data_IF_823991948808
#
_entry.id   IF_823991948808
#
_cell.length_a   1.000
_cell.length_b   1.000
_cell.length_c   1.000
_cell.angle_alpha   90.00
_cell.angle_beta   90.00
_cell.angle_gamma   90.00
#
_symmetry.space_group_name_H-M   'P 1'
#
loop_
_entity.id
_entity.type
_entity.pdbx_description
1 polymer ?
#
# COMPACT_ATOMS: atom_id res chain seq x y z
N UNK A 1 45.53 -30.30 -52.52
CA UNK A 1 45.06 -29.98 -52.03
C UNK A 1 43.48 -30.34 -50.98
N UNK A 2 43.41 -30.72 -50.03
CA UNK A 2 42.24 -31.23 -49.39
C UNK A 2 41.88 -30.00 -48.16
N UNK A 3 40.57 -29.47 -49.29
CA UNK A 3 39.49 -28.57 -48.23
C UNK A 3 39.19 -29.46 -46.66
N UNK A 4 39.18 -29.02 -45.85
CA UNK A 4 38.47 -29.77 -44.36
C UNK A 4 37.01 -28.85 -44.27
N UNK A 5 35.80 -29.30 -44.70
CA UNK A 5 34.35 -29.05 -44.36
C UNK A 5 34.32 -29.11 -42.64
N UNK A 6 34.23 -28.22 -42.05
CA UNK A 6 33.80 -27.93 -40.47
C UNK A 6 32.49 -28.03 -40.21
N UNK A 7 31.73 -29.30 -40.18
CA UNK A 7 30.16 -29.28 -39.96
C UNK A 7 29.96 -28.39 -38.04
N UNK A 8 29.38 -26.80 -38.10
CA UNK A 8 28.77 -26.21 -36.88
C UNK A 8 27.86 -27.27 -37.00
N UNK A 9 27.48 -28.58 -35.53
CA UNK A 9 26.27 -28.63 -35.21
C UNK A 9 25.67 -27.49 -34.06
N UNK A 10 24.31 -26.52 -34.42
CA UNK A 10 23.52 -26.14 -33.44
C UNK A 10 23.35 -27.06 -31.94
N UNK A 11 23.68 -26.88 -31.07
CA UNK A 11 23.64 -26.91 -30.11
C UNK A 11 22.10 -26.56 -29.04
N UNK A 12 21.52 -27.12 -29.39
CA UNK A 12 20.01 -26.84 -28.89
C UNK A 12 19.68 -27.13 -27.72
N UNK A 13 20.24 -25.73 -26.74
CA UNK A 13 19.63 -25.32 -25.41
C UNK A 13 17.96 -25.82 -25.33
N UNK A 14 18.07 -26.79 -25.18
CA UNK A 14 16.09 -27.19 -24.29
C UNK A 14 16.40 -26.53 -22.81
N UNK A 15 15.75 -25.19 -22.75
CA UNK A 15 15.13 -24.58 -21.60
C UNK A 15 14.42 -25.51 -21.02
N UNK A 16 14.76 -26.62 -20.07
CA UNK A 16 13.60 -26.65 -19.43
C UNK A 16 12.99 -25.41 -18.53
N UNK A 17 12.19 -25.69 -18.21
CA UNK A 17 10.87 -25.24 -17.80
C UNK A 17 11.41 -24.98 -16.23
N UNK A 18 11.80 -23.94 -15.54
CA UNK A 18 11.68 -23.30 -14.01
C UNK A 18 10.30 -23.31 -13.39
N UNK A 19 10.51 -24.85 -13.01
CA UNK A 19 9.27 -24.75 -12.39
C UNK A 19 9.64 -24.35 -10.71
N UNK A 20 9.22 -22.76 -10.96
CA UNK A 20 9.22 -22.62 -9.33
C UNK A 20 7.86 -23.28 -8.33
N UNK A 21 8.99 -23.97 -7.77
CA UNK A 21 8.34 -24.72 -6.58
C UNK A 21 8.03 -23.65 -5.98
N UNK A 22 7.25 -23.14 -5.28
CA UNK A 22 6.85 -21.90 -4.21
C UNK A 22 6.95 -22.56 -3.41
N UNK A 23 8.39 -21.92 -2.65
CA UNK A 23 8.64 -22.58 -1.13
C UNK A 23 7.82 -21.89 -0.33
N UNK A 24 7.02 -22.70 0.30
CA UNK A 24 6.41 -22.51 1.38
C UNK A 24 5.93 -22.29 2.42
N UNK A 25 6.10 -21.38 3.63
CA UNK A 25 5.69 -21.58 5.25
C UNK A 25 5.46 -22.69 5.24
N UNK A 26 5.78 -23.56 6.07
CA UNK A 26 5.14 -24.72 6.41
C UNK A 26 4.41 -24.75 8.06
N UNK A 27 3.28 -25.10 8.12
CA UNK A 27 2.61 -24.70 9.37
C UNK A 27 2.27 -26.48 10.13
N UNK A 28 2.42 -26.53 11.12
CA UNK A 28 1.76 -27.95 11.81
C UNK A 28 0.28 -27.90 12.04
N UNK A 29 -0.81 -26.74 11.70
CA UNK A 29 -1.75 -27.16 11.93
C UNK A 29 -2.59 -25.34 10.79
N UNK A 30 -3.94 -25.15 10.91
CA UNK A 30 -4.51 -24.48 10.47
C UNK A 30 -5.78 -23.88 11.32
N UNK A 31 -6.41 -22.29 11.31
CA UNK A 31 -7.67 -22.60 12.07
C UNK A 31 -8.47 -22.26 10.53
N UNK A 32 -9.80 -22.66 11.27
CA UNK A 32 -10.73 -22.73 9.70
C UNK A 32 -11.80 -21.50 10.54
N UNK A 33 -11.61 -19.97 9.54
CA UNK A 33 -12.46 -18.80 9.92
C UNK A 33 -13.67 -18.66 8.93
N UNK A 34 -14.79 -18.49 10.00
CA UNK A 34 -15.81 -18.76 8.84
C UNK A 34 -16.02 -17.05 8.16
N UNK A 35 -16.31 -16.50 7.30
CA UNK A 35 -15.91 -15.54 6.74
C UNK A 35 -17.12 -15.21 5.25
N UNK A 36 -17.48 -14.14 5.37
CA UNK A 36 -18.70 -13.38 3.92
C UNK A 36 -17.74 -12.87 3.36
N UNK A 37 -17.85 -13.09 1.96
CA UNK A 37 -17.35 -12.16 0.88
C UNK A 37 -18.61 -11.23 -0.05
N UNK A 38 -17.71 -10.01 0.60
CA UNK A 38 -18.60 -8.95 -0.18
C UNK A 38 -18.63 -8.78 -1.76
N UNK A 39 -19.53 -8.57 -2.38
CA UNK A 39 -19.76 -8.30 -3.81
C UNK A 39 -20.75 -6.73 -4.13
N UNK A 40 -20.64 -6.21 -5.30
CA UNK A 40 -21.95 -5.18 -5.53
C UNK A 40 -22.42 -5.57 -6.75
N UNK A 41 -23.88 -5.52 -6.88
CA UNK A 41 -24.65 -6.04 -7.60
C UNK A 41 -25.05 -5.23 -8.60
N UNK A 42 -25.77 -5.46 -9.50
CA UNK A 42 -26.18 -4.49 -11.13
C UNK A 42 -26.32 -2.74 -10.63
N UNK A 43 -27.13 -2.29 -9.54
CA UNK A 43 -26.97 -0.97 -8.55
C UNK A 43 -26.03 -0.43 -7.85
N UNK A 44 -24.85 -1.49 -7.45
CA UNK A 44 -23.69 -1.09 -7.07
C UNK A 44 -24.20 -1.00 -5.22
N UNK A 45 -25.05 -2.28 -4.73
CA UNK A 45 -25.22 -2.52 -3.57
C UNK A 45 -24.14 -2.72 -2.67
N UNK A 46 -24.35 -3.13 -1.83
CA UNK A 46 -23.31 -4.18 -1.59
C UNK A 46 -24.26 -5.63 -1.24
N UNK A 47 -23.82 -6.82 -0.95
CA UNK A 47 -24.06 -7.88 -1.13
C UNK A 47 -22.87 -9.10 -0.51
N UNK A 48 -23.40 -9.85 0.84
CA UNK A 48 -22.17 -10.79 0.86
C UNK A 48 -22.74 -12.16 0.52
N UNK A 49 -22.40 -12.75 0.18
CA UNK A 49 -22.17 -14.14 0.06
C UNK A 49 -22.81 -15.28 1.62
N UNK A 50 -23.11 -16.19 1.42
CA UNK A 50 -23.47 -17.20 2.68
C UNK A 50 -21.95 -17.46 3.20
N UNK A 51 -22.03 -17.62 4.52
CA UNK A 51 -20.95 -17.94 5.88
C UNK A 51 -20.34 -19.23 4.59
N UNK A 52 -18.60 -18.64 4.46
CA UNK A 52 -17.61 -19.60 4.33
C UNK A 52 -16.50 -19.44 4.83
N UNK A 53 -16.23 -21.36 4.80
CA UNK A 53 -15.09 -21.69 5.67
C UNK A 53 -13.32 -21.35 4.82
N UNK A 54 -12.68 -20.51 5.22
CA UNK A 54 -11.60 -20.08 4.56
C UNK A 54 -10.27 -20.27 6.23
N UNK A 55 -9.55 -21.17 5.66
CA UNK A 55 -7.90 -21.63 5.79
C UNK A 55 -7.06 -20.30 6.13
N UNK A 56 -6.83 -20.30 7.63
CA UNK A 56 -6.16 -19.41 8.04
C UNK A 56 -4.85 -19.96 8.88
N UNK A 57 -3.23 -18.73 9.25
CA UNK A 57 -2.79 -19.65 9.82
C UNK A 57 -2.29 -18.66 10.50
N UNK A 58 -1.44 -18.92 11.79
CA UNK A 58 -0.97 -17.98 13.01
C UNK A 58 0.43 -18.35 13.17
N UNK A 59 1.09 -17.33 14.02
CA UNK A 59 2.65 -18.03 14.12
C UNK A 59 2.98 -19.03 14.53
N UNK A 60 1.82 -19.55 15.88
CA UNK A 60 1.88 -20.72 16.95
C UNK A 60 2.54 -21.76 16.07
N UNK A 61 1.42 -21.77 14.49
CA UNK A 61 1.62 -23.04 14.02
C UNK A 61 3.01 -22.97 12.99
N UNK A 62 3.55 -22.02 12.70
CA UNK A 62 4.84 -21.88 12.00
C UNK A 62 5.99 -22.85 12.58
N UNK A 63 6.10 -24.06 11.71
CA UNK A 63 7.01 -24.94 11.82
C UNK A 63 8.50 -24.89 12.04
N UNK A 64 8.90 -24.91 13.02
CA UNK A 64 10.50 -25.03 13.15
C UNK A 64 11.04 -23.29 13.58
N UNK A 65 9.83 -22.64 13.78
CA UNK A 65 10.49 -21.18 14.25
C UNK A 65 11.22 -21.19 15.44
N UNK A 66 12.05 -20.79 15.33
CA UNK A 66 12.88 -20.71 16.95
C UNK A 66 12.10 -20.18 18.17
N UNK A 67 12.20 -20.10 19.27
CA UNK A 67 11.88 -19.69 20.46
C UNK A 67 11.91 -18.08 20.34
N UNK A 68 11.17 -17.06 19.96
CA UNK A 68 10.57 -15.81 20.12
C UNK A 68 11.32 -15.65 21.13
N UNK A 69 12.11 -14.13 20.82
CA UNK A 69 12.65 -13.30 21.84
C UNK A 69 12.32 -11.78 21.50
N UNK A 70 12.52 -11.09 22.89
CA UNK A 70 12.18 -9.54 23.12
C UNK A 70 13.60 -9.03 21.54
N UNK A 71 12.41 -8.28 20.27
CA UNK A 71 13.70 -7.86 19.51
C UNK A 71 14.67 -6.66 19.79
N UNK A 72 15.95 -6.66 19.80
CA UNK A 72 16.85 -5.10 19.80
C UNK A 72 16.26 -4.32 18.74
N UNK A 73 15.19 -2.90 19.57
CA UNK A 73 15.07 -2.12 18.44
C UNK A 73 15.09 -0.64 18.53
N UNK A 74 15.84 0.27 17.63
CA UNK A 74 16.20 1.23 18.14
C UNK A 74 15.14 2.14 18.41
N UNK A 75 15.52 3.97 18.18
CA UNK A 75 14.28 4.63 18.62
C UNK A 75 13.19 4.53 17.77
N UNK A 76 13.08 3.98 16.36
CA UNK A 76 12.46 4.13 15.21
C UNK A 76 11.43 2.76 15.19
N UNK A 77 12.12 1.85 16.07
CA UNK A 77 11.37 0.76 16.03
C UNK A 77 11.95 -0.20 14.82
N UNK A 78 13.06 0.04 14.44
CA UNK A 78 14.73 -0.82 14.08
C UNK A 78 15.03 -1.67 14.42
N UNK A 79 15.77 -2.69 13.74
CA UNK A 79 16.17 -3.77 13.99
C UNK A 79 17.60 -3.56 14.49
N UNK A 80 17.89 -2.92 15.41
CA UNK A 80 19.54 -2.89 15.83
C UNK A 80 20.71 -3.53 16.23
N UNK A 81 19.79 -4.91 16.04
CA UNK A 81 20.91 -6.16 15.87
C UNK A 81 21.86 -5.88 14.34
N UNK A 82 21.22 -5.35 13.76
CA UNK A 82 21.77 -5.25 12.40
C UNK A 82 22.11 -3.83 11.68
N UNK A 83 23.21 -3.61 11.45
CA UNK A 83 23.46 -2.36 11.49
C UNK A 83 24.25 -1.46 10.04
N UNK A 84 24.23 -0.58 9.02
CA UNK A 84 24.06 -0.54 7.86
C UNK A 84 24.36 1.76 8.19
N UNK A 85 25.01 2.17 7.05
CA UNK A 85 25.12 3.07 7.09
C UNK A 85 24.39 4.12 7.23
N UNK A 86 24.71 4.74 8.30
CA UNK A 86 23.49 5.80 9.13
C UNK A 86 23.21 7.05 7.25
N UNK A 87 22.08 7.60 7.35
CA UNK A 87 21.72 8.77 6.19
C UNK A 87 20.84 10.02 6.79
N UNK A 88 20.68 9.64 8.07
CA UNK A 88 19.79 10.59 8.42
C UNK A 88 18.12 10.28 7.94
N UNK A 89 17.74 9.15 6.99
CA UNK A 89 16.79 9.08 6.14
C UNK A 89 16.69 7.88 6.06
N UNK A 90 15.03 7.93 5.66
CA UNK A 90 14.32 6.62 5.34
C UNK A 90 14.93 6.07 3.62
N UNK A 91 15.56 5.15 3.55
CA UNK A 91 16.12 5.01 2.37
C UNK A 91 15.57 3.48 2.12
N UNK A 92 15.47 2.87 0.82
CA UNK A 92 15.42 1.35 0.49
C UNK A 92 16.80 0.62 -0.11
N UNK A 93 17.11 -0.56 0.24
CA UNK A 93 18.19 -1.13 -0.16
C UNK A 93 17.89 -2.84 -0.23
N UNK A 94 18.10 -3.15 -1.30
CA UNK A 94 18.30 -4.82 -1.63
C UNK A 94 19.03 -5.25 -1.16
N UNK A 95 19.56 -6.17 -0.15
CA UNK A 95 20.70 -6.75 0.57
C UNK A 95 20.23 -8.43 0.83
N UNK A 96 21.79 -8.72 0.34
CA UNK A 96 21.30 -10.31 -0.23
C UNK A 96 20.24 -10.97 -0.82
N UNK A 97 19.75 -10.58 -1.51
CA UNK A 97 18.33 -10.65 -2.49
C UNK A 97 17.09 -10.00 -1.95
N UNK A 98 17.29 -9.44 -1.37
CA UNK A 98 15.77 -8.97 -0.30
C UNK A 98 15.72 -7.74 -0.11
N UNK A 99 14.83 -7.30 -0.53
CA UNK A 99 14.74 -5.74 0.06
C UNK A 99 14.19 -5.60 1.34
N UNK A 100 14.81 -3.97 1.83
CA UNK A 100 14.61 -3.90 3.08
C UNK A 100 14.31 -2.18 2.60
N UNK A 101 13.50 -1.41 3.74
CA UNK A 101 13.59 -0.03 4.43
C UNK A 101 14.75 0.15 5.35
N UNK A 102 15.83 0.79 5.41
CA UNK A 102 16.92 0.91 6.12
C UNK A 102 16.10 2.58 6.83
N UNK A 103 16.13 2.58 8.25
CA UNK A 103 15.94 3.64 9.23
C UNK A 103 16.78 4.72 8.98
N UNK A 104 16.57 6.36 9.22
CA UNK A 104 17.73 7.29 9.73
C UNK A 104 19.27 7.00 10.35
N UNK A 105 19.02 5.91 11.38
CA UNK A 105 20.66 5.50 11.87
C UNK A 105 21.27 4.32 11.42
N UNK A 106 20.59 3.68 10.12
CA UNK A 106 21.12 2.67 9.32
C UNK A 106 20.27 1.16 9.80
N UNK A 107 19.70 1.33 10.36
CA UNK A 107 18.96 -0.18 11.05
C UNK A 107 17.82 -0.30 10.02
N UNK A 108 17.53 -2.03 9.50
CA UNK A 108 16.86 -2.48 8.90
C UNK A 108 14.85 -2.19 9.48
N UNK A 109 14.04 -1.44 8.85
CA UNK A 109 13.33 -0.73 9.06
C UNK A 109 11.98 -1.86 8.70
N UNK A 110 11.42 -2.68 8.85
CA UNK A 110 9.91 -3.25 8.97
C UNK A 110 8.88 -2.24 9.03
N UNK A 111 8.32 -2.06 7.62
CA UNK A 111 6.84 -1.00 8.06
C UNK A 111 5.93 -1.63 8.78
N UNK A 112 5.31 -1.09 9.74
CA UNK A 112 3.95 -1.49 10.62
C UNK A 112 3.19 -0.31 10.71
N UNK A 113 2.29 -0.12 9.59
CA UNK A 113 1.69 0.92 10.20
C UNK A 113 0.18 1.02 10.02
N UNK A 114 -0.70 2.00 10.49
CA UNK A 114 -1.84 2.22 10.29
C UNK A 114 -1.94 3.23 10.31
N UNK A 115 -2.94 3.42 9.21
CA UNK A 115 -3.91 4.49 8.84
C UNK A 115 -4.97 5.42 9.33
N UNK A 116 -5.43 6.51 8.80
CA UNK A 116 -5.56 7.24 9.65
C UNK A 116 -6.02 7.79 10.68
N UNK A 117 -4.59 7.83 11.58
CA UNK A 117 -4.15 7.83 13.25
C UNK A 117 -4.65 9.39 13.27
N UNK A 118 -6.22 9.92 13.62
CA UNK A 118 -6.40 11.21 13.64
C UNK A 118 -7.98 11.83 14.90
N UNK A 119 -8.41 12.47 15.13
CA UNK A 119 -9.53 12.35 15.98
C UNK A 119 -10.75 12.44 14.92
N UNK A 120 -11.70 11.84 15.26
CA UNK A 120 -13.00 11.57 14.41
C UNK A 120 -13.68 12.69 14.62
N UNK A 121 -14.81 13.12 14.16
CA UNK A 121 -15.55 14.26 14.09
C UNK A 121 -16.94 14.58 14.48
N UNK A 122 -17.48 13.39 14.89
CA UNK A 122 -18.67 13.10 15.24
C UNK A 122 -19.22 13.75 16.56
N UNK A 123 -20.43 13.77 17.19
CA UNK A 123 -20.70 14.19 18.67
C UNK A 123 -20.27 13.60 19.47
N UNK A 124 -20.20 11.88 19.11
CA UNK A 124 -19.67 10.74 19.68
C UNK A 124 -17.88 10.77 20.09
N UNK A 125 -17.52 10.76 19.25
CA UNK A 125 -15.60 11.23 18.85
C UNK A 125 -15.24 12.44 19.89
N UNK A 126 -16.06 13.28 19.46
CA UNK A 126 -15.74 14.77 20.20
C UNK A 126 -15.90 14.55 21.75
N UNK A 127 -17.23 14.47 21.99
CA UNK A 127 -17.53 14.13 23.52
C UNK A 127 -16.68 13.19 24.28
N UNK A 128 -16.29 11.93 23.75
CA UNK A 128 -15.32 10.91 24.41
C UNK A 128 -13.99 11.84 24.33
N UNK A 129 -13.57 12.25 23.51
CA UNK A 129 -12.13 12.89 23.52
C UNK A 129 -11.50 14.29 24.69
N UNK A 130 -12.70 14.62 24.90
CA UNK A 130 -13.13 15.49 26.27
C UNK A 130 -13.03 14.86 27.11
N UNK A 131 -13.59 14.05 27.34
CA UNK A 131 -13.91 13.13 28.74
C UNK A 131 -12.20 12.12 28.98
N UNK A 132 -11.29 11.85 28.09
CA UNK A 132 -9.97 11.12 27.99
C UNK A 132 -9.29 11.52 28.25
N UNK A 133 -8.82 12.86 27.39
CA UNK A 133 -8.06 13.45 27.13
C UNK A 133 -8.21 15.11 27.11
N UNK A 134 -7.16 15.94 27.91
CA UNK A 134 -7.01 17.18 28.31
C UNK A 134 -6.74 18.25 27.00
N UNK A 135 -5.96 17.71 25.78
CA UNK A 135 -5.34 18.01 24.48
C UNK A 135 -5.31 17.13 23.59
N UNK A 136 -5.25 17.59 22.23
CA UNK A 136 -5.04 16.87 21.15
C UNK A 136 -3.43 16.04 21.26
N UNK A 137 -2.61 17.05 21.68
CA UNK A 137 -1.04 16.16 22.10
C UNK A 137 -1.11 15.36 23.32
N UNK A 138 -1.80 15.27 24.35
CA UNK A 138 -1.94 14.06 24.90
C UNK A 138 -3.09 12.81 24.16
N UNK A 139 -4.03 13.11 23.71
CA UNK A 139 -4.46 11.94 22.88
C UNK A 139 -3.30 11.38 21.82
N UNK A 140 -2.81 12.43 20.94
CA UNK A 140 -1.56 11.43 20.18
C UNK A 140 -0.41 11.22 20.89
N UNK A 141 0.03 11.71 22.06
CA UNK A 141 0.84 11.22 22.59
C UNK A 141 0.59 9.67 23.03
N UNK A 142 -0.76 9.66 23.48
CA UNK A 142 -1.21 8.28 24.58
C UNK A 142 -1.63 7.24 23.07
N UNK A 143 -1.92 7.28 21.82
CA UNK A 143 -2.07 6.80 21.12
C UNK A 143 -0.80 6.50 20.53
N UNK A 144 0.28 7.16 20.04
CA UNK A 144 1.25 6.27 19.57
C UNK A 144 1.87 5.32 21.19
N UNK A 145 2.20 5.74 22.14
CA UNK A 145 2.54 4.86 22.90
C UNK A 145 1.83 3.65 23.08
N UNK A 146 0.53 3.52 22.94
CA UNK A 146 -0.29 2.45 22.28
C UNK A 146 0.14 1.75 21.53
N UNK A 147 0.06 2.37 20.25
CA UNK A 147 0.41 1.79 18.73
C UNK A 147 2.17 1.11 18.59
N UNK A 148 3.10 2.44 19.51
CA UNK A 148 4.09 1.23 19.85
C UNK A 148 4.31 0.07 20.52
N UNK A 149 3.72 -0.20 21.94
CA UNK A 149 3.64 -1.24 22.53
C UNK A 149 2.94 -2.56 22.11
N UNK A 150 2.02 -1.95 20.52
CA UNK A 150 1.63 -3.10 20.01
C UNK A 150 1.69 -3.27 18.78
N UNK A 151 3.93 -3.05 18.60
CA UNK A 151 4.87 -3.00 17.44
C UNK A 151 4.66 -2.40 16.12
N UNK A 152 3.64 -1.65 16.38
CA UNK A 152 3.26 -0.54 15.37
C UNK A 152 4.65 0.63 14.98
N UNK A 153 4.78 0.81 14.43
CA UNK A 153 6.35 2.18 13.93
C UNK A 153 6.01 3.02 13.18
N UNK A 154 4.74 3.42 12.61
CA UNK A 154 4.54 3.91 11.29
C UNK A 154 3.05 4.68 11.44
N UNK A 155 2.92 6.33 11.16
CA UNK A 155 1.71 6.27 10.73
C UNK A 155 1.39 6.37 9.23
N UNK A 156 0.37 5.51 8.72
CA UNK A 156 -0.11 5.94 7.59
C UNK A 156 -0.55 6.91 6.95
N UNK A 157 -1.31 7.10 5.86
CA UNK A 157 -2.01 7.87 4.93
C UNK A 157 -3.08 8.48 5.95
N UNK A 158 -3.49 9.35 5.86
CA UNK A 158 -4.12 10.53 6.29
C UNK A 158 -4.03 10.73 7.81
N UNK A 159 -3.59 10.26 8.48
CA UNK A 159 -2.96 10.49 9.63
C UNK A 159 -2.23 12.41 10.06
N UNK A 160 -3.34 12.67 11.18
CA UNK A 160 -2.64 13.37 11.80
C UNK A 160 -1.70 14.07 11.76
N UNK A 161 -0.37 14.43 10.63
CA UNK A 161 0.75 14.48 10.64
C UNK A 161 1.33 15.99 11.30
N UNK A 162 0.58 16.60 12.08
CA UNK A 162 0.73 17.78 12.70
C UNK A 162 0.90 17.10 14.32
N UNK A 163 -0.48 17.01 14.70
CA UNK A 163 0.84 16.18 16.11
C UNK A 163 1.56 15.19 16.29
N UNK A 164 1.53 14.21 14.80
CA UNK A 164 2.62 13.14 15.38
C UNK A 164 4.14 14.51 15.00
N UNK A 165 4.20 14.88 14.92
CA UNK A 165 5.27 15.88 14.13
C UNK A 165 5.94 16.80 15.59
N UNK A 166 4.76 17.05 16.14
CA UNK A 166 4.59 17.76 17.65
C UNK A 166 5.21 16.71 18.75
N UNK A 167 4.48 15.47 18.80
CA UNK A 167 4.85 14.11 19.77
C UNK A 167 6.40 13.98 19.38
N UNK A 168 7.11 13.76 18.12
CA UNK A 168 8.30 13.43 17.92
C UNK A 168 8.95 15.01 18.03
N UNK A 169 8.89 15.63 18.02
CA UNK A 169 9.63 16.98 18.74
C UNK A 169 10.38 16.81 20.04
N UNK A 170 9.57 16.15 20.81
CA UNK A 170 9.94 15.90 22.31
C UNK A 170 10.01 14.57 22.86
N UNK A 171 9.90 13.66 21.89
CA UNK A 171 9.92 12.17 21.94
C UNK A 171 11.72 11.94 21.87
N UNK A 172 12.03 10.37 23.09
CA UNK A 172 13.06 9.99 22.79
C UNK A 172 12.93 8.71 21.58
N UNK A 173 11.09 8.13 21.55
CA UNK A 173 11.06 7.24 20.64
C UNK A 173 10.05 7.64 19.53
N UNK A 174 10.88 8.49 18.57
CA UNK A 174 9.82 9.18 17.55
C UNK A 174 9.03 7.97 16.72
N UNK A 175 7.96 8.77 16.13
CA UNK A 175 6.84 7.78 15.32
C UNK A 175 7.50 8.04 14.15
N UNK A 176 7.90 6.69 13.09
CA UNK A 176 7.74 7.39 11.77
C UNK A 176 6.31 7.64 11.29
N UNK A 177 6.28 8.36 10.00
CA UNK A 177 5.27 8.98 9.30
C UNK A 177 5.12 9.22 7.71
N UNK A 178 4.09 9.04 7.05
CA UNK A 178 3.98 9.31 5.68
C UNK A 178 2.90 10.55 5.47
N UNK A 179 3.27 11.30 3.86
CA UNK A 179 1.91 12.11 3.82
C UNK A 179 1.68 11.97 2.59
N UNK A 180 0.57 12.34 2.19
CA UNK A 180 -0.27 12.39 1.19
C UNK A 180 -0.29 13.32 0.60
N UNK A 181 -0.15 13.42 -0.74
CA UNK A 181 0.02 14.76 -1.52
C UNK A 181 -1.09 15.41 -2.60
N UNK A 182 -1.82 14.49 -2.74
CA UNK A 182 -2.83 14.58 -4.03
C UNK A 182 -3.03 15.54 -4.92
N UNK A 183 -1.96 15.63 -5.41
CA UNK A 183 -1.86 16.66 -6.65
C UNK A 183 -2.93 16.40 -7.92
N UNK A 184 -2.84 14.89 -8.49
CA UNK A 184 -3.42 14.72 -9.66
C UNK A 184 -5.28 14.80 -9.16
N UNK A 185 -5.57 14.72 -8.01
CA UNK A 185 -6.97 14.55 -7.16
C UNK A 185 -6.74 16.64 -7.05
N UNK A 186 -6.00 17.37 -6.79
CA UNK A 186 -6.20 18.07 -6.79
C UNK A 186 -6.35 19.73 -7.69
N UNK A 187 -5.40 19.03 -8.97
CA UNK A 187 -5.25 19.31 -10.13
C UNK A 187 -6.84 18.90 -10.70
N UNK A 188 -7.05 17.86 -10.95
CA UNK A 188 -8.32 17.29 -11.36
C UNK A 188 -9.72 17.89 -11.21
N UNK A 189 -9.69 18.22 -9.69
CA UNK A 189 -10.92 19.29 -8.97
C UNK A 189 -10.69 21.20 -9.88
N UNK A 190 -9.52 21.12 -9.60
CA UNK A 190 -9.18 22.88 -10.36
C UNK A 190 -9.29 23.05 -11.41
N UNK A 191 -9.18 21.86 -12.57
CA UNK A 191 -9.21 21.93 -14.25
C UNK A 191 -10.62 21.91 -14.11
N UNK A 192 -11.73 21.10 -13.52
CA UNK A 192 -13.05 21.06 -13.48
C UNK A 192 -13.43 22.18 -13.20
N UNK A 193 -13.32 22.94 -12.00
CA UNK A 193 -13.98 24.09 -11.45
C UNK A 193 -13.88 25.05 -12.30
N UNK A 194 -12.07 25.32 -13.34
CA UNK A 194 -12.21 26.30 -14.19
C UNK A 194 -12.66 25.91 -15.61
N UNK A 195 -13.26 24.37 -15.94
CA UNK A 195 -14.03 24.17 -17.16
C UNK A 195 -14.82 22.73 -16.78
N UNK A 196 -16.26 23.25 -16.22
CA UNK A 196 -17.02 22.31 -16.08
C UNK A 196 -17.68 20.99 -17.01
N UNK A 197 -17.37 21.29 -18.59
CA UNK A 197 -17.60 20.40 -19.20
C UNK A 197 -16.54 19.36 -18.85
N UNK A 198 -15.12 19.53 -18.36
CA UNK A 198 -14.18 18.50 -18.30
C UNK A 198 -15.15 17.59 -17.28
N UNK A 199 -15.99 17.76 -16.28
CA UNK A 199 -16.83 16.70 -15.67
C UNK A 199 -16.67 15.32 -15.80
N UNK A 200 -17.19 14.89 -17.31
CA UNK A 200 -17.36 13.81 -17.48
C UNK A 200 -16.02 13.32 -18.19
N UNK A 201 -14.53 14.07 -18.13
CA UNK A 201 -13.50 13.47 -18.93
C UNK A 201 -12.97 12.76 -17.85
N UNK A 202 -11.95 11.67 -18.88
CA UNK A 202 -11.40 10.27 -18.15
C UNK A 202 -10.05 10.77 -17.29
N UNK A 203 -10.14 10.16 -16.38
CA UNK A 203 -8.98 10.85 -15.11
C UNK A 203 -7.46 10.88 -15.96
N UNK A 204 -7.25 10.22 -16.80
CA UNK A 204 -6.76 9.99 -17.33
C UNK A 204 -5.92 11.25 -18.36
N UNK A 205 -7.12 11.75 -18.94
CA UNK A 205 -6.78 13.08 -19.87
C UNK A 205 -6.16 13.91 -19.07
N UNK A 206 -6.20 13.83 -17.66
CA UNK A 206 -5.75 15.08 -16.49
C UNK A 206 -4.30 14.46 -16.06
N UNK A 207 -3.64 13.45 -16.54
CA UNK A 207 -2.22 12.90 -16.39
C UNK A 207 -1.54 13.67 -17.87
N UNK A 208 -2.38 13.70 -18.53
CA UNK A 208 -1.41 14.33 -19.70
C UNK A 208 -1.68 15.61 -20.39
N UNK A 209 -2.31 16.05 -19.09
CA UNK A 209 -2.48 17.18 -19.52
C UNK A 209 -0.95 18.15 -19.21
N UNK A 210 -0.33 18.65 -20.26
CA UNK A 210 0.83 19.71 -19.96
C UNK A 210 0.56 20.65 -18.38
N UNK A 211 -0.31 21.27 -18.18
CA UNK A 211 -0.72 21.78 -17.01
C UNK A 211 -0.50 21.20 -15.79
N UNK A 212 -0.71 19.77 -15.97
CA UNK A 212 -0.68 18.80 -14.60
C UNK A 212 0.86 19.06 -13.94
N UNK A 213 1.52 19.07 -14.81
CA UNK A 213 3.38 19.31 -14.33
C UNK A 213 3.41 20.73 -13.46
N UNK A 214 2.81 21.74 -14.06
CA UNK A 214 2.50 23.20 -13.69
C UNK A 214 2.04 23.82 -12.31
N UNK A 215 1.13 22.16 -12.29
CA UNK A 215 0.14 22.08 -10.96
C UNK A 215 1.55 21.60 -9.72
N UNK A 216 1.95 20.47 -10.06
CA UNK A 216 2.97 19.97 -9.10
C UNK A 216 3.89 20.67 -8.57
N UNK A 217 4.56 21.46 -9.95
CA UNK A 217 5.42 22.57 -9.55
C UNK A 217 4.98 23.49 -8.39
N UNK A 218 3.95 24.04 -8.41
CA UNK A 218 3.55 25.01 -7.93
C UNK A 218 2.91 24.30 -6.51
N UNK A 219 2.54 23.10 -5.98
CA UNK A 219 2.14 22.28 -4.74
C UNK A 219 3.69 21.92 -4.30
N UNK A 220 4.71 21.88 -4.93
CA UNK A 220 5.84 21.01 -4.28
C UNK A 220 6.67 22.27 -3.03
N UNK A 221 6.21 23.34 -3.20
CA UNK A 221 6.82 24.13 -2.39
C UNK A 221 6.52 23.69 -0.79
N UNK A 222 5.49 22.81 -0.96
CA UNK A 222 5.17 22.75 0.51
C UNK A 222 5.78 21.37 1.31
N UNK A 223 6.40 21.09 0.19
CA UNK A 223 7.12 19.58 0.58
C UNK A 223 8.60 20.33 1.92
N UNK A 224 9.14 21.32 1.34
CA UNK A 224 9.68 22.07 1.86
C UNK A 224 9.62 22.38 3.32
N UNK A 225 8.43 22.08 3.97
CA UNK A 225 8.32 21.96 5.47
C UNK A 225 8.30 20.83 6.18
N UNK A 226 8.50 19.44 5.37
CA UNK A 226 9.14 18.59 6.25
C UNK A 226 10.81 17.76 5.25
N UNK A 227 10.72 18.78 4.15
CA UNK A 227 12.27 18.09 4.11
C UNK A 227 13.62 17.29 4.64
N UNK A 228 13.43 18.02 5.69
CA UNK A 228 14.94 17.88 7.04
C UNK A 228 14.10 16.98 7.83
N UNK A 229 13.00 16.31 7.72
CA UNK A 229 12.82 15.87 9.30
C UNK A 229 13.19 14.38 8.78
N UNK A 230 13.74 13.50 9.88
CA UNK A 230 14.32 12.55 9.72
C UNK A 230 12.85 11.15 10.08
N UNK A 231 12.16 11.42 10.54
CA UNK A 231 10.94 11.12 10.87
C UNK A 231 10.01 11.07 10.06
N UNK A 232 9.93 11.60 9.04
CA UNK A 232 9.26 11.40 7.38
C UNK A 232 9.65 10.06 6.77
N UNK A 233 9.24 9.28 6.68
CA UNK A 233 9.25 7.91 5.68
C UNK A 233 9.05 8.35 4.50
N UNK A 234 8.22 9.10 3.84
CA UNK A 234 8.13 9.87 2.50
C UNK A 234 6.57 10.18 1.98
N UNK A 235 6.53 10.39 1.09
CA UNK A 235 5.51 10.63 -0.06
C UNK A 235 4.28 9.95 -0.75
N UNK A 236 3.48 9.81 -0.50
CA UNK A 236 2.33 9.29 -1.68
C UNK A 236 2.13 10.16 -1.99
N UNK A 237 1.49 10.21 -3.47
CA UNK A 237 1.24 11.07 -4.81
C UNK A 237 -0.05 11.17 -4.26
N UNK A 238 -0.80 10.17 -4.98
CA UNK A 238 -2.32 10.19 -5.00
C UNK A 238 -3.01 9.02 -4.29
N UNK A 239 -4.28 8.74 -4.43
CA UNK A 239 -4.83 7.54 -3.59
C UNK A 239 -5.90 6.44 -4.94
N UNK A 240 -5.17 5.32 -5.05
CA UNK A 240 -6.37 4.59 -6.03
C UNK A 240 -6.67 5.65 -7.67
N UNK A 241 -5.52 5.79 -8.13
CA UNK A 241 -6.01 6.50 -9.45
C UNK A 241 -6.46 5.20 -10.32
N UNK A 242 -7.36 6.04 -11.16
CA UNK A 242 -8.47 4.86 -11.94
C UNK A 242 -7.48 4.75 -13.07
N UNK A 243 -6.59 3.95 -13.33
CA UNK A 243 -5.74 3.10 -14.35
C UNK A 243 -6.75 1.86 -15.10
N UNK A 244 -8.12 2.39 -15.74
CA UNK A 244 -8.26 0.92 -16.10
C UNK A 244 -8.69 0.85 -17.56
N UNK A 245 -9.72 0.21 -18.63
CA UNK A 245 -9.98 -0.09 -19.52
C UNK A 245 -10.60 0.62 -20.02
N UNK A 246 -11.60 0.86 -18.92
CA UNK A 246 -13.09 1.38 -18.92
C UNK A 246 -12.29 3.03 -18.67
N UNK A 247 -11.70 3.77 -18.32
CA UNK A 247 -10.86 5.04 -18.00
C UNK A 247 -10.48 4.88 -19.30
N UNK A 248 -9.40 4.41 -20.53
CA UNK A 248 -8.86 4.40 -21.21
C UNK A 248 -9.49 4.47 -22.61
N UNK A 249 -10.79 3.84 -22.94
CA UNK A 249 -11.83 3.89 -23.55
C UNK A 249 -12.60 5.12 -23.83
N UNK A 250 -12.92 5.88 -22.22
CA UNK A 250 -13.29 7.11 -22.40
C UNK A 250 -12.54 8.10 -23.13
N UNK A 251 -11.25 8.02 -22.75
CA UNK A 251 -9.67 8.76 -23.11
C UNK A 251 -9.78 9.05 -24.90
N UNK A 252 -9.90 7.75 -25.37
CA UNK A 252 -9.60 7.37 -26.49
C UNK A 252 -11.05 7.52 -27.21
N UNK A 253 -12.38 7.60 -27.21
CA UNK A 253 -13.26 8.39 -27.51
C UNK A 253 -13.80 9.66 -27.43
N UNK A 254 -13.48 10.39 -26.30
CA UNK A 254 -13.66 11.85 -26.07
C UNK A 254 -12.68 12.55 -27.35
N UNK A 255 -13.43 13.55 -27.91
CA UNK A 255 -13.20 14.61 -29.00
C UNK A 255 -12.74 15.97 -28.35
N UNK A 256 -12.98 16.13 -26.93
CA UNK A 256 -12.79 17.34 -26.33
C UNK A 256 -11.54 17.03 -25.43
N UNK A 257 -10.29 16.16 -25.63
CA UNK A 257 -8.97 15.92 -24.48
C UNK A 257 -8.34 16.87 -25.64
N UNK A 258 -7.36 17.51 -24.13
CA UNK A 258 -6.29 18.48 -24.50
C UNK A 258 -5.62 18.14 -25.91
N UNK A 259 -4.63 19.70 -26.14
CA UNK A 259 -3.75 19.32 -26.96
C UNK A 259 -2.64 18.44 -26.59
N UNK A 260 -1.96 18.06 -25.46
CA UNK A 260 -1.30 17.49 -25.29
C UNK A 260 -1.98 15.94 -24.71
N UNK A 261 -2.62 15.78 -24.44
CA UNK A 261 -3.17 14.60 -24.65
C UNK A 261 -3.39 13.55 -25.88
N UNK A 262 -3.99 14.57 -26.84
CA UNK A 262 -4.50 14.31 -28.27
C UNK A 262 -2.85 14.01 -28.87
N UNK A 263 -1.80 14.86 -28.66
CA UNK A 263 -0.47 14.59 -29.37
C UNK A 263 0.31 13.22 -28.85
N UNK A 264 0.20 13.01 -27.04
CA UNK A 264 0.78 12.06 -26.45
C UNK A 264 0.08 10.68 -27.67
N UNK A 265 -1.23 10.50 -27.49
CA UNK A 265 -1.64 9.33 -28.43
C UNK A 265 -1.66 9.35 -29.89
N UNK A 266 -1.59 10.27 -30.30
CA UNK A 266 -1.20 10.15 -31.34
C UNK A 266 1.00 9.47 -31.93
N UNK A 267 1.50 9.89 -30.90
CA UNK A 267 2.61 10.02 -30.94
C UNK A 267 2.75 8.16 -30.50
N UNK A 268 1.98 7.48 -29.59
CA UNK A 268 1.52 6.34 -29.26
C UNK A 268 1.32 5.36 -30.81
N UNK A 269 0.16 5.86 -31.16
CA UNK A 269 -0.48 5.58 -31.98
C UNK A 269 0.31 5.25 -33.24
N UNK A 270 1.50 6.14 -33.80
CA UNK A 270 2.65 6.25 -34.97
C UNK A 270 3.53 5.08 -34.58
N UNK A 271 3.92 5.25 -32.94
CA UNK A 271 5.20 4.23 -32.89
C UNK A 271 4.59 2.83 -32.57
N UNK A 272 3.34 2.21 -33.17
CA UNK A 272 2.63 0.86 -32.63
C UNK A 272 2.26 0.25 -33.87
N UNK A 273 1.53 1.57 -34.88
CA UNK A 273 1.71 1.26 -36.36
C UNK A 273 -0.07 0.66 -36.10
N UNK A 274 -0.59 1.59 -35.11
CA UNK A 274 -2.03 0.57 -34.94
C UNK A 274 -3.33 1.63 -34.99
N UNK A 275 -4.13 2.02 -36.08
CA UNK A 275 -5.39 3.14 -35.78
C UNK A 275 -5.58 2.88 -34.38
N UNK A 276 -6.57 4.44 -33.93
CA UNK A 276 -7.12 4.29 -32.68
C UNK A 276 -8.73 2.84 -32.52
N UNK A 277 -8.92 2.54 -33.70
CA UNK A 277 -10.29 1.57 -33.74
C UNK A 277 -9.72 0.58 -33.34
N UNK A 278 -8.62 0.23 -33.89
CA UNK A 278 -8.34 -1.14 -34.24
C UNK A 278 -7.52 -1.46 -32.93
N UNK A 279 -7.01 -1.12 -31.76
CA UNK A 279 -6.26 -1.11 -30.63
C UNK A 279 -6.73 -2.30 -29.78
N UNK A 280 -6.12 -3.41 -29.80
CA UNK A 280 -6.10 -4.70 -29.01
C UNK A 280 -6.21 -4.45 -27.57
N UNK A 281 -6.78 -5.20 -27.03
CA UNK A 281 -6.97 -5.40 -25.59
C UNK A 281 -5.46 -5.44 -24.70
N UNK A 282 -4.51 -6.09 -25.24
CA UNK A 282 -3.01 -6.28 -24.96
C UNK A 282 -2.21 -4.65 -25.22
N UNK A 283 -2.90 -4.17 -26.05
CA UNK A 283 -2.17 -2.59 -26.70
C UNK A 283 -2.87 -1.64 -25.72
N UNK A 284 -4.20 -1.95 -25.46
CA UNK A 284 -4.54 -1.04 -24.52
C UNK A 284 -4.19 -1.24 -23.16
N UNK A 285 -3.74 -1.68 -22.87
CA UNK A 285 -2.94 -2.24 -21.34
C UNK A 285 -1.47 -2.18 -21.01
N UNK A 286 -0.93 -2.01 -22.27
CA UNK A 286 0.34 -1.42 -22.87
C UNK A 286 0.19 0.15 -22.70
N UNK A 287 -0.68 0.76 -23.43
CA UNK A 287 -0.94 2.13 -23.42
C UNK A 287 -1.33 2.78 -21.72
N UNK A 288 -1.99 1.76 -21.10
CA UNK A 288 -2.07 2.30 -19.85
C UNK A 288 -1.12 2.30 -19.18
N UNK A 289 -0.09 1.39 -19.49
CA UNK A 289 1.37 1.38 -18.70
C UNK A 289 2.07 2.50 -19.20
N UNK A 290 2.00 2.91 -20.54
CA UNK A 290 2.49 4.56 -20.47
C UNK A 290 2.05 5.95 -19.91
N UNK A 291 1.05 5.33 -20.11
CA UNK A 291 0.08 6.91 -19.06
C UNK A 291 0.50 6.51 -17.76
N UNK A 292 0.34 5.36 -16.86
CA UNK A 292 1.07 5.26 -15.63
C UNK A 292 2.81 5.70 -15.55
N UNK A 293 3.18 5.44 -16.89
CA UNK A 293 4.89 5.64 -16.55
C UNK A 293 4.77 7.62 -16.39
N UNK A 294 4.08 8.41 -17.37
CA UNK A 294 3.90 9.45 -17.75
C UNK A 294 3.41 10.04 -16.14
N UNK A 295 2.69 9.42 -15.69
CA UNK A 295 2.04 10.25 -14.29
C UNK A 295 3.44 10.60 -13.13
N UNK A 296 3.97 8.49 -13.08
CA UNK A 296 4.88 8.42 -12.15
C UNK A 296 6.23 9.65 -12.00
N UNK A 297 6.17 9.51 -13.58
CA UNK A 297 7.75 10.66 -14.38
C UNK A 297 7.06 11.83 -13.70
N UNK A 298 6.29 12.69 -14.01
CA UNK A 298 6.42 13.41 -13.61
C UNK A 298 6.12 13.95 -11.88
N UNK A 299 5.56 13.06 -11.40
CA UNK A 299 5.24 13.54 -9.91
C UNK A 299 7.01 13.13 -9.10
N UNK A 300 7.60 11.99 -9.87
CA UNK A 300 8.89 11.50 -9.25
C UNK A 300 9.67 12.78 -9.77
N UNK A 301 9.93 13.40 -10.79
CA UNK A 301 10.45 14.79 -11.43
C UNK A 301 10.58 15.86 -10.12
N UNK A 302 8.99 16.08 -10.24
CA UNK A 302 8.98 17.58 -9.32
C UNK A 302 8.80 17.34 -7.76
N UNK A 303 8.98 16.24 -7.07
CA UNK A 303 9.02 15.69 -5.81
C UNK A 303 10.52 15.54 -5.59
N UNK A 304 11.37 14.66 -5.98
CA UNK A 304 12.79 14.85 -5.75
C UNK A 304 13.71 15.75 -6.22
N UNK A 305 13.12 17.30 -6.84
CA UNK A 305 13.92 18.22 -6.91
C UNK A 305 13.79 19.05 -5.94
N UNK A 306 11.98 19.00 -4.85
CA UNK A 306 11.88 19.68 -3.85
C UNK A 306 12.38 19.13 -2.64
N UNK A 307 12.25 17.65 -2.54
CA UNK A 307 12.63 16.91 -1.19
C UNK A 307 13.78 15.79 -1.81
N UNK A 308 14.73 15.76 -1.73
CA UNK A 308 15.36 14.54 -2.56
C UNK A 308 15.89 13.54 -1.44
N UNK A 309 15.71 13.87 -0.10
CA UNK A 309 16.05 12.85 1.16
C UNK A 309 14.82 12.16 1.45
N UNK A 310 13.75 11.85 1.05
CA UNK A 310 12.47 10.75 1.44
C UNK A 310 11.65 10.10 0.22
N UNK A 311 11.20 9.20 0.54
CA UNK A 311 11.06 8.32 -0.15
C UNK A 311 10.05 8.73 -0.76
N UNK A 312 9.51 8.39 -2.47
CA UNK A 312 8.51 8.35 -3.26
C UNK A 312 7.65 7.07 -3.18
N UNK A 313 5.96 7.33 -2.36
CA UNK A 313 5.73 5.83 -1.99
C UNK A 313 4.62 5.63 -2.77
N UNK A 314 4.09 6.51 -4.14
CA UNK A 314 3.64 5.90 -5.58
C UNK A 314 2.53 6.46 -4.88
N UNK A 315 1.12 5.71 -5.41
CA UNK A 315 -0.23 6.34 -5.55
C UNK A 315 -1.22 5.18 -5.33
N UNK A 316 -0.57 4.21 -4.48
CA UNK A 316 -1.39 3.62 -3.44
C UNK A 316 -2.21 2.32 -4.67
N UNK A 317 -1.56 1.67 -5.56
CA UNK A 317 -2.33 0.50 -6.64
C UNK A 317 -3.50 -0.32 -6.10
N UNK A 318 -4.30 -0.30 -7.46
CA UNK A 318 -5.96 -0.74 -6.40
C UNK A 318 -6.71 -1.57 -7.74
N UNK A 319 -7.40 -2.48 -7.29
CA UNK A 319 -8.07 -2.87 -8.62
C UNK A 319 -7.23 -3.67 -9.66
N UNK A 320 -7.84 -3.63 -10.73
CA UNK A 320 -6.75 -3.60 -11.80
C UNK A 320 -5.19 -3.30 -11.90
N UNK A 321 -5.50 -2.03 -11.52
CA UNK A 321 -4.20 -1.81 -11.80
C UNK A 321 -2.76 -1.88 -10.92
N UNK A 322 -2.90 -2.67 -10.12
CA UNK A 322 -2.03 -3.80 -9.40
C UNK A 322 -1.92 -4.83 -9.88
N UNK A 323 -2.52 -5.18 -10.69
CA UNK A 323 -2.34 -6.23 -11.24
C UNK A 323 -1.99 -6.48 -13.29
N UNK A 324 -1.80 -5.11 -13.43
CA UNK A 324 -1.60 -5.25 -14.88
C UNK A 324 -0.12 -4.72 -14.46
N UNK A 325 0.81 -5.56 -15.32
CA UNK A 325 2.19 -5.73 -15.69
C UNK A 325 2.70 -4.70 -15.84
N UNK A 326 2.32 -3.74 -16.70
CA UNK A 326 2.66 -2.73 -17.81
C UNK A 326 2.01 -1.31 -16.68
N UNK A 327 1.22 -1.32 -16.05
CA UNK A 327 1.03 -0.18 -14.80
C UNK A 327 2.36 -0.26 -14.05
N UNK A 328 2.42 -1.39 -13.05
CA UNK A 328 3.51 -1.64 -12.28
C UNK A 328 4.75 -1.36 -12.96
N UNK A 329 5.40 -1.50 -13.95
CA UNK A 329 6.33 -1.26 -14.64
C UNK A 329 6.84 0.21 -14.39
N UNK A 330 5.74 1.05 -15.26
CA UNK A 330 5.64 1.80 -15.27
C UNK A 330 5.88 2.84 -13.83
N UNK A 331 5.06 2.51 -12.78
CA UNK A 331 5.37 2.78 -11.24
C UNK A 331 6.76 2.73 -10.99
N UNK A 332 6.75 1.19 -10.94
CA UNK A 332 8.67 1.14 -10.97
C UNK A 332 9.49 1.51 -11.10
N UNK A 333 9.22 2.44 -12.12
CA UNK A 333 10.75 2.97 -12.87
C UNK A 333 10.78 4.15 -12.18
N UNK A 334 10.19 4.68 -11.36
CA UNK A 334 9.89 6.38 -10.93
C UNK A 334 9.68 6.15 -9.43
N UNK A 335 9.56 4.74 -8.51
CA UNK A 335 9.05 5.29 -7.54
C UNK A 335 10.18 4.80 -6.59
N UNK A 336 10.19 5.10 -5.31
CA UNK A 336 11.42 4.26 -4.47
C UNK A 336 10.55 2.89 -4.22
N UNK A 337 9.40 2.67 -3.90
CA UNK A 337 8.99 1.94 -3.57
C UNK A 337 7.35 1.92 -3.77
N UNK A 338 6.67 0.68 -4.09
CA UNK A 338 5.39 0.18 -4.82
C UNK A 338 4.50 -0.04 -3.82
N UNK A 339 3.31 1.21 -3.55
CA UNK A 339 2.39 1.08 -2.89
C UNK A 339 1.27 -0.20 -3.13
N UNK A 340 0.60 -0.61 -2.33
CA UNK A 340 -0.43 -1.62 -2.86
C UNK A 340 -1.81 -1.58 -1.77
N UNK A 341 -2.94 -1.21 -2.42
CA UNK A 341 -4.63 -1.26 -1.93
C UNK A 341 -5.03 -2.64 -1.82
N UNK A 342 -5.07 -3.38 -1.38
CA UNK A 342 -5.41 -4.98 -1.27
C UNK A 342 -6.52 -5.55 -0.54
N UNK A 343 -7.71 -5.78 -1.29
CA UNK A 343 -9.01 -5.68 -1.33
C UNK A 343 -9.38 -7.14 -2.08
N UNK A 344 -10.38 -7.67 -1.72
CA UNK A 344 -10.76 -9.19 -2.57
C UNK A 344 -10.71 -10.45 -2.49
N UNK A 345 -9.25 -10.65 -1.95
CA UNK A 345 -8.75 -11.61 -1.25
C UNK A 345 -8.54 -12.15 -0.22
N UNK A 346 -9.00 -13.17 0.53
CA UNK A 346 -8.74 -13.56 2.08
C UNK A 346 -7.05 -13.08 2.52
N UNK A 347 -5.96 -13.74 1.52
CA UNK A 347 -4.59 -13.68 2.01
C UNK A 347 -4.14 -13.12 0.38
N UNK A 348 -2.91 -12.41 0.67
CA UNK A 348 -2.40 -12.00 -0.68
C UNK A 348 -2.07 -13.27 -1.37
N UNK A 349 -2.50 -13.71 -2.47
CA UNK A 349 -1.53 -14.62 -3.87
C UNK A 349 -0.40 -14.74 -3.80
N UNK A 350 0.21 -16.04 -3.99
CA UNK A 350 1.64 -15.95 -4.13
C UNK A 350 1.96 -15.72 -5.93
N UNK A 351 1.00 -15.70 -6.96
CA UNK A 351 0.93 -15.17 -7.47
C UNK A 351 1.29 -13.74 -8.22
N UNK A 352 0.58 -12.73 -7.50
CA UNK A 352 0.58 -11.54 -7.38
C UNK A 352 2.26 -11.31 -6.17
N UNK A 353 2.44 -11.92 -5.41
CA UNK A 353 3.75 -11.69 -4.43
C UNK A 353 4.83 -11.86 -5.35
N UNK A 354 4.83 -12.97 -6.50
CA UNK A 354 5.75 -13.44 -7.36
C UNK A 354 6.17 -11.90 -8.74
N UNK A 355 4.76 -12.08 -9.21
CA UNK A 355 4.45 -10.98 -10.05
C UNK A 355 5.16 -9.42 -9.82
N UNK A 356 4.68 -9.20 -8.73
CA UNK A 356 5.13 -7.83 -8.04
C UNK A 356 6.52 -7.72 -7.90
N UNK A 357 7.41 -8.54 -7.61
CA UNK A 357 8.93 -8.99 -7.52
C UNK A 357 9.32 -9.02 -8.80
N UNK A 358 8.64 -9.59 -9.92
CA UNK A 358 9.41 -10.04 -11.11
C UNK A 358 9.41 -8.87 -12.26
N UNK A 359 8.00 -7.52 -11.93
CA UNK A 359 7.80 -7.22 -13.23
C UNK A 359 8.51 -5.47 -12.78
N UNK A 360 9.19 -5.02 -11.21
CA UNK A 360 9.93 -3.81 -11.25
C UNK A 360 11.38 -4.43 -10.31
N UNK A 361 11.92 -5.40 -9.87
CA UNK A 361 12.87 -5.26 -8.62
C UNK A 361 12.95 -4.27 -8.25
N UNK A 362 11.42 -4.00 -7.55
CA UNK A 362 11.32 -2.85 -6.49
C UNK A 362 10.52 -3.53 -5.61
N UNK A 363 10.77 -2.68 -3.86
CA UNK A 363 10.53 -3.13 -2.85
C UNK A 363 8.94 -2.75 -2.69
N UNK A 364 8.03 -3.65 -2.61
CA UNK A 364 6.67 -3.24 -2.32
C UNK A 364 6.16 -3.01 -0.89
N UNK A 365 4.84 -2.57 -0.53
CA UNK A 365 4.13 -2.23 0.65
C UNK A 365 2.66 -2.88 0.47
N UNK A 366 1.99 -3.22 1.12
CA UNK A 366 0.63 -3.53 1.06
C UNK A 366 0.18 -1.77 2.33
N UNK A 367 -0.67 -1.13 1.30
CA UNK A 367 -1.04 0.06 2.05
C UNK A 367 -2.46 0.25 2.61
N UNK A 368 -3.12 -0.71 2.43
CA UNK A 368 -4.65 -0.82 2.66
C UNK A 368 -4.61 -2.49 2.86
N UNK A 369 -5.48 -2.69 3.57
CA UNK A 369 -6.07 -4.37 3.98
C UNK A 369 -6.94 -4.48 5.53
N UNK A 370 -8.46 -5.02 5.55
CA UNK A 370 -8.67 -5.15 6.66
C UNK A 370 -9.79 -6.01 6.73
N UNK A 371 -10.13 -6.56 8.00
CA UNK A 371 -11.78 -7.03 7.70
C UNK A 371 -13.26 -6.59 8.94
N UNK A 372 -13.72 -7.11 8.69
CA UNK A 372 -15.17 -6.75 9.64
C UNK A 372 -15.18 -7.62 10.38
N UNK A 373 -16.11 -7.51 11.74
CA UNK A 373 -17.00 -8.35 12.90
C UNK A 373 -18.62 -8.36 12.55
N UNK A 374 -18.77 -9.02 12.96
CA UNK A 374 -20.08 -8.76 13.66
C UNK A 374 -20.20 -8.61 14.85
N UNK A 375 -19.58 -8.86 16.24
CA UNK A 375 -19.53 -8.54 17.29
C UNK A 375 -19.51 -7.13 17.73
N UNK A 376 -18.88 -6.35 16.47
CA UNK A 376 -18.66 -4.98 16.72
C UNK A 376 -19.82 -4.12 17.14
N UNK A 377 -21.16 -4.32 16.75
CA UNK A 377 -22.46 -3.65 16.58
C UNK A 377 -22.72 -2.79 15.45
N UNK A 378 -21.91 -2.81 14.57
CA UNK A 378 -21.83 -2.02 13.20
C UNK A 378 -22.18 -2.92 12.37
N UNK A 379 -23.40 -2.09 11.60
CA UNK A 379 -24.21 -2.87 10.34
C UNK A 379 -23.04 -3.20 9.88
N UNK A 380 -22.39 -2.65 9.33
CA UNK A 380 -21.22 -3.35 8.36
C UNK A 380 -21.38 -3.37 7.19
N UNK A 381 -22.63 -2.92 6.40
CA UNK A 381 -23.44 -3.10 5.04
C UNK A 381 -22.40 -2.02 4.35
N UNK A 382 -21.15 -1.33 4.28
CA UNK A 382 -20.44 -1.04 3.43
C UNK A 382 -19.06 -1.00 3.59
N UNK A 383 -18.00 -0.97 2.91
CA UNK A 383 -16.37 -1.15 3.28
C UNK A 383 -15.86 -2.32 2.72
N UNK A 384 -14.86 -2.41 1.66
CA UNK A 384 -14.10 -3.35 0.77
C UNK A 384 -13.58 -4.83 2.04
N UNK A 385 -13.96 -4.80 3.47
CA UNK A 385 -12.99 -5.56 4.20
C UNK A 385 -14.15 -6.70 4.28
N UNK A 386 -12.92 -8.34 4.26
CA UNK A 386 -14.42 -9.33 4.54
C UNK A 386 -15.24 -9.09 5.93
N UNK A 387 -16.15 -9.63 6.07
CA UNK A 387 -17.01 -9.93 7.27
C UNK A 387 -16.75 -11.41 7.79
N UNK A 388 -16.14 -11.15 9.33
CA UNK A 388 -16.45 -12.49 9.89
C UNK A 388 -16.92 -12.32 11.22
N UNK A 389 -17.16 -13.06 12.31
CA UNK A 389 -17.60 -12.88 13.48
C UNK A 389 -17.32 -12.31 14.09
N UNK A 390 -15.95 -12.60 14.95
CA UNK A 390 -15.85 -11.61 16.16
C UNK A 390 -14.14 -11.07 15.74
N UNK A 391 -14.14 -10.25 16.57
CA UNK A 391 -12.62 -9.71 17.03
C UNK A 391 -11.16 -10.31 16.77
N UNK A 392 -11.57 -11.33 17.28
CA UNK A 392 -10.28 -12.23 17.60
C UNK A 392 -10.33 -13.12 15.95
N UNK A 393 -11.26 -13.01 15.31
CA UNK A 393 -10.90 -13.89 14.13
C UNK A 393 -10.71 -12.95 13.13
N UNK A 394 -10.64 -11.40 13.25
CA UNK A 394 -10.25 -10.18 12.89
C UNK A 394 -8.81 -10.27 12.60
N UNK A 395 -8.27 -10.55 14.33
CA UNK A 395 -6.62 -10.48 14.74
C UNK A 395 -6.27 -11.90 13.67
N UNK A 396 -6.45 -13.12 13.96
CA UNK A 396 -6.27 -14.08 13.11
C UNK A 396 -6.14 -14.30 11.48
N UNK A 397 -6.78 -13.34 10.78
CA UNK A 397 -6.88 -12.59 9.62
C UNK A 397 -5.42 -12.38 9.63
N UNK A 398 -5.26 -10.98 10.22
CA UNK A 398 -4.08 -10.17 10.27
C UNK A 398 -3.01 -11.20 10.17
N UNK A 399 -2.81 -12.09 10.83
CA UNK A 399 -1.14 -12.74 11.48
C UNK A 399 -1.68 -13.57 9.88
N UNK A 400 -2.61 -14.23 9.94
CA UNK A 400 -2.31 -15.03 8.39
C UNK A 400 -2.13 -14.26 7.27
N UNK A 401 -2.74 -12.73 6.82
CA UNK A 401 -2.46 -11.69 5.81
C UNK A 401 -0.70 -11.82 6.00
N UNK A 402 -0.31 -11.09 7.08
CA UNK A 402 1.12 -10.87 7.57
C UNK A 402 2.08 -11.99 7.13
N UNK A 403 2.09 -13.04 7.58
CA UNK A 403 2.38 -14.35 7.72
C UNK A 403 3.02 -14.51 5.64
N UNK A 404 1.61 -14.57 5.10
CA UNK A 404 2.10 -14.68 3.74
C UNK A 404 2.87 -13.61 2.87
N UNK A 405 2.80 -12.31 3.30
CA UNK A 405 3.74 -11.29 2.94
C UNK A 405 5.28 -11.42 3.39
N UNK A 406 5.56 -12.04 4.59
CA UNK A 406 6.94 -13.03 4.28
C UNK A 406 7.30 -13.50 3.32
N UNK A 407 6.64 -14.17 2.67
CA UNK A 407 7.26 -15.19 1.56
C UNK A 407 7.96 -14.35 0.40
N UNK A 408 7.39 -13.09 0.25
CA UNK A 408 7.83 -12.13 -0.39
C UNK A 408 9.57 -11.57 -0.50
N UNK A 409 10.67 -11.62 -1.23
CA UNK A 409 11.80 -11.34 -0.72
C UNK A 409 11.75 -9.21 -0.91
N UNK A 410 10.54 -9.28 -1.42
CA UNK A 410 10.04 -7.89 -2.42
C UNK A 410 9.24 -6.96 -1.10
N UNK A 411 8.53 -7.52 -0.15
CA UNK A 411 7.81 -7.08 0.56
C UNK A 411 8.19 -6.51 1.72
N UNK A 412 8.59 -4.85 1.88
CA UNK A 412 9.23 -4.10 3.18
C UNK A 412 8.16 -3.86 4.26
N UNK A 413 6.46 -4.24 4.45
CA UNK A 413 5.73 -3.86 5.36
C UNK A 413 4.35 -3.82 4.75
N UNK A 414 3.45 -3.49 5.89
CA UNK A 414 2.13 -3.58 5.44
C UNK A 414 1.56 -2.14 6.45
N UNK A 415 0.12 -1.96 5.94
CA UNK A 415 -0.43 -0.71 6.90
C UNK A 415 -2.11 -1.51 7.13
N UNK A 416 -2.37 -1.01 8.58
CA UNK A 416 -3.92 -1.92 8.85
C UNK A 416 -4.86 0.01 8.47
N UNK A 417 -5.69 -0.94 7.68
CA UNK A 417 -6.92 0.44 7.39
C UNK A 417 -8.22 0.37 8.11
N UNK A 418 -8.22 0.71 9.59
CA UNK A 418 -7.34 1.87 10.15
C UNK A 418 -7.61 2.25 11.39
N UNK A 419 -6.91 2.94 12.02
CA UNK A 419 -7.04 3.58 13.84
C UNK A 419 -8.77 3.05 14.22
N UNK A 420 -9.41 4.47 13.56
CA UNK A 420 -11.05 4.77 14.07
C UNK A 420 -11.98 3.88 13.20
N UNK A 421 -12.89 2.98 13.70
CA UNK A 421 -14.05 3.27 13.12
C UNK A 421 -14.57 4.77 12.60
N UNK A 422 -15.46 5.04 11.88
CA UNK A 422 -16.44 5.59 11.19
C UNK A 422 -17.59 5.64 12.64
N UNK A 423 -17.97 6.63 12.73
CA UNK A 423 -19.42 6.95 13.66
C UNK A 423 -20.61 7.06 12.41
N UNK A 424 -21.39 5.77 12.38
CA UNK A 424 -22.22 5.73 11.35
C UNK A 424 -23.64 6.72 10.94
N UNK A 425 -23.42 7.58 12.46
CA UNK A 425 -24.08 9.04 11.86
C UNK A 425 -23.71 10.07 11.80
N UNK A 426 -22.19 10.18 11.49
CA UNK A 426 -21.54 11.01 10.53
C UNK A 426 -21.25 11.04 9.24
N UNK A 427 -22.33 12.07 8.76
CA UNK A 427 -22.79 12.25 7.32
C UNK A 427 -21.39 12.98 6.70
N UNK A 428 -20.09 13.25 7.10
CA UNK A 428 -19.06 13.85 6.62
C UNK A 428 -18.10 12.45 6.45
N UNK A 429 -18.23 11.44 6.98
CA UNK A 429 -17.60 10.03 6.69
C UNK A 429 -17.96 9.68 5.22
N UNK A 430 -16.64 8.82 4.99
CA UNK A 430 -16.45 8.60 3.94
C UNK A 430 -18.17 7.46 3.75
N UNK A 431 -18.93 7.52 2.29
CA UNK A 431 -20.04 6.74 2.40
C UNK A 431 -19.47 5.25 1.78
N UNK A 432 -18.53 5.06 1.34
CA UNK A 432 -18.26 4.20 1.05
C UNK A 432 -17.83 3.22 1.43
N UNK A 433 -17.76 3.39 3.30
CA UNK A 433 -17.05 2.40 4.08
C UNK A 433 -17.59 3.48 5.89
N UNK A 434 -18.73 4.05 5.60
CA UNK A 434 -19.05 4.76 6.61
C UNK A 434 -19.38 3.72 7.87
N UNK A 435 -20.43 2.96 7.82
CA UNK A 435 -20.76 1.54 8.94
C UNK A 435 -19.90 0.56 9.08
N UNK A 436 -18.56 0.43 8.43
CA UNK A 436 -17.88 -0.81 8.29
C UNK A 436 -17.07 -0.60 9.50
N UNK A 437 -17.05 -1.85 10.45
CA UNK A 437 -15.88 -1.86 11.50
C UNK A 437 -14.48 -2.05 11.33
N UNK A 438 -13.73 -1.55 10.95
CA UNK A 438 -12.39 -1.21 10.39
C UNK A 438 -11.15 -0.72 11.21
N UNK A 439 -11.46 -0.10 12.03
CA UNK A 439 -10.35 0.66 13.15
C UNK A 439 -9.90 -0.87 13.87
N UNK A 440 -8.85 -0.27 14.59
CA UNK A 440 -8.41 -0.69 15.86
C UNK A 440 -9.19 -0.32 17.29
N UNK A 441 -9.70 0.78 17.56
CA UNK A 441 -10.52 1.27 18.16
C UNK A 441 -12.03 1.59 17.52
N UNK A 442 -12.97 1.49 18.42
CA UNK A 442 -14.30 2.24 18.06
C UNK A 442 -14.74 3.88 17.92
N UNK A 443 -15.95 4.10 18.05
CA UNK A 443 -16.41 5.79 17.94
C UNK A 443 -15.87 6.15 19.66
N UNK A 444 -15.54 5.53 20.53
CA UNK A 444 -15.43 5.91 22.03
C UNK A 444 -14.22 5.92 22.27
N UNK A 445 -12.87 5.06 21.07
CA UNK A 445 -11.88 5.36 21.56
C UNK A 445 -11.16 4.02 22.13
N UNK A 446 -11.78 3.13 22.38
CA UNK A 446 -11.66 2.03 23.29
C UNK A 446 -11.45 1.00 21.95
N UNK A 447 -9.99 0.21 22.41
CA UNK A 447 -9.61 -0.92 21.81
C UNK A 447 -9.99 -2.03 21.24
N UNK A 448 -10.42 -2.61 20.47
CA UNK A 448 -10.82 -3.96 19.79
C UNK A 448 -9.56 -4.68 20.44
N UNK A 449 -9.27 -5.27 21.99
CA UNK A 449 -8.36 -5.96 22.42
C UNK A 449 -7.94 -7.41 21.79
N UNK A 450 -8.95 -8.11 21.21
CA UNK A 450 -8.56 -9.37 21.01
C UNK A 450 -8.02 -9.26 19.50
N UNK A 451 -8.27 -8.21 18.40
CA UNK A 451 -7.75 -8.10 17.19
C UNK A 451 -6.24 -7.26 17.66
N UNK A 452 -6.23 -6.59 18.60
CA UNK A 452 -4.84 -5.94 19.44
C UNK A 452 -3.71 -7.10 19.38
N UNK A 453 -4.66 -7.48 19.98
CA UNK A 453 -3.51 -8.80 20.97
C UNK A 453 -2.74 -9.94 19.88
N UNK A 454 -3.58 -10.45 19.03
CA UNK A 454 -3.09 -10.68 17.93
C UNK A 454 -2.37 -10.10 17.29
N UNK A 455 -2.60 -8.99 16.37
CA UNK A 455 -1.88 -7.80 15.99
C UNK A 455 -0.08 -7.92 16.93
N UNK A 456 -0.14 -7.83 18.48
CA UNK A 456 0.61 -7.60 19.18
C UNK A 456 1.89 -8.54 19.05
N UNK A 457 1.04 -9.99 18.56
CA UNK A 457 1.80 -11.18 18.74
C UNK A 457 2.66 -11.39 17.51
N UNK A 458 2.28 -11.06 16.67
CA UNK A 458 3.04 -11.30 15.47
C UNK A 458 3.77 -9.76 15.22
N UNK A 459 3.38 -8.44 15.79
CA UNK A 459 4.58 -7.58 15.12
C UNK A 459 5.27 -7.17 15.88
N UNK A 460 5.58 -7.30 17.47
CA UNK A 460 6.77 -7.56 18.13
C UNK A 460 7.93 -8.79 18.04
N UNK A 461 7.75 -9.87 16.69
CA UNK A 461 8.46 -10.42 16.72
C UNK A 461 8.99 -10.86 15.16
N UNK A 462 8.41 -9.69 14.28
CA UNK A 462 8.15 -9.65 12.75
C UNK A 462 9.83 -9.18 12.40
N UNK A 463 10.80 -9.26 13.02
CA UNK A 463 12.43 -9.69 12.29
C UNK A 463 12.73 -11.05 12.64
N UNK A 464 12.30 -11.03 13.34
CA UNK A 464 12.53 -12.63 13.58
C UNK A 464 11.96 -13.68 12.93
N UNK A 465 10.65 -13.34 12.43
CA UNK A 465 9.53 -14.04 11.46
C UNK A 465 10.32 -14.26 10.49
N UNK A 466 10.71 -12.19 9.48
CA UNK A 466 10.85 -12.11 8.62
C UNK A 466 11.81 -13.11 8.31
N UNK A 467 12.98 -12.95 8.91
CA UNK A 467 14.38 -13.69 8.98
C UNK A 467 14.42 -15.23 8.45
N UNK A 468 13.37 -16.15 8.95
CA UNK A 468 12.86 -17.23 9.56
C UNK A 468 12.69 -17.90 8.53
N UNK A 469 11.74 -16.90 7.94
CA UNK A 469 10.84 -17.39 6.85
C UNK A 469 11.82 -17.15 5.61
N UNK A 470 12.11 -15.69 5.22
CA UNK A 470 12.78 -15.65 4.58
C UNK A 470 14.32 -16.98 4.09
N UNK A 471 15.10 -17.03 5.58
CA UNK A 471 16.32 -18.10 5.10
C UNK A 471 15.83 -19.81 4.70
N UNK A 472 14.08 -19.71 4.98
CA UNK A 472 13.42 -21.12 4.93
C UNK A 472 13.32 -21.30 3.10
N UNK A 473 12.47 -20.30 2.94
CA UNK A 473 12.41 -20.48 1.42
C UNK A 473 13.87 -20.00 0.27
N UNK A 474 14.72 -19.59 1.00
CA UNK A 474 16.31 -19.42 -0.02
C UNK A 474 16.75 -21.24 0.30
N UNK A 475 16.50 -21.99 1.19
CA UNK A 475 16.66 -23.44 1.04
C UNK A 475 16.07 -24.24 0.31
N UNK A 476 15.05 -23.99 -0.08
CA UNK A 476 13.84 -24.85 -1.10
C UNK A 476 14.20 -24.64 -2.57
#
# INVERSE_FOLDING_TARGET
MYRLILLFAPLIFSALPVVNLEAQIRYSDSVVVQAKIWSRDANRNIQYSDWKNFTAHTIDQVIGIPALRNENLDKWGGNASRVFSATGFFRVEKLAGKWEVIDPAGHPFLVTAINSIRLGNSATNQSYFKQLWSSRNDWMTSQIKMFQSYGFNTAGCWSDTGSIRAYNDTSLHPFAYTTQLNWLAGYTREAIRNNPARKSASVLSFILDSAFESYCNLHAVELQKTSKDPNLLGHFSDNEIAFSIAQLDSLLTDQQISPSSERFLNNWIEENGTPRELITSNQKEKLLGKIAQQYFKTVSTVLKKNDPNHLYLGSRLHAAAKNNRYIFEGAAAYVDLVSINYYGYWEPKSTHLSDWGNWGDRPFFITEFYTKAMDSGMDNMSGAGWLVKTQEERGIHYQNFCLRLFSSANCVGWHWFRYQDNDPGDNTADPSNRDANKGLVNTQYQLYVPLANRMKELNLFKYQLSAFIFANIQKQ
#
